data_IF_112217746614
#
_entry.id   IF_112217746614
#
_cell.length_a   1.000
_cell.length_b   1.000
_cell.length_c   1.000
_cell.angle_alpha   90.00
_cell.angle_beta   90.00
_cell.angle_gamma   90.00
#
_symmetry.space_group_name_H-M   'P 1'
#
loop_
_entity.id
_entity.type
_entity.pdbx_description
1 polymer ?
#
# COMPACT_ATOMS: atom_id res chain seq x y z
N UNK A 1 10.95 -8.12 -35.57
CA UNK A 1 12.75 -7.33 -35.68
C UNK A 1 12.67 -8.89 -34.73
N UNK A 2 13.69 -9.06 -34.66
CA UNK A 2 14.44 -10.25 -33.60
C UNK A 2 15.66 -9.38 -32.94
N UNK A 3 15.14 -8.97 -31.34
CA UNK A 3 16.33 -8.43 -30.61
C UNK A 3 17.04 -9.48 -30.17
N UNK A 4 18.36 -9.68 -30.49
CA UNK A 4 19.70 -10.04 -30.31
C UNK A 4 20.70 -9.69 -29.06
N UNK A 5 20.35 -10.83 -28.07
CA UNK A 5 20.67 -11.00 -27.10
C UNK A 5 22.38 -11.15 -26.94
N UNK A 6 22.84 -9.94 -26.44
CA UNK A 6 24.57 -9.86 -26.55
C UNK A 6 24.85 -10.60 -25.32
N UNK A 7 25.17 -12.05 -25.49
CA UNK A 7 25.96 -12.13 -23.95
C UNK A 7 27.50 -11.47 -23.62
N UNK A 8 27.01 -10.99 -22.56
CA UNK A 8 28.06 -10.53 -21.94
C UNK A 8 29.40 -11.31 -21.40
N UNK A 9 30.45 -10.79 -22.17
CA UNK A 9 32.24 -11.85 -22.06
C UNK A 9 32.18 -11.70 -19.96
N UNK A 10 32.34 -12.69 -19.64
CA UNK A 10 32.73 -12.82 -18.20
C UNK A 10 33.95 -12.25 -18.14
N UNK A 11 34.00 -11.45 -17.26
CA UNK A 11 35.53 -10.68 -17.09
C UNK A 11 36.33 -11.47 -16.19
N UNK A 12 37.37 -11.88 -16.41
CA UNK A 12 38.33 -12.69 -15.73
C UNK A 12 38.85 -11.82 -14.35
N UNK A 13 38.59 -12.62 -13.61
CA UNK A 13 39.41 -11.55 -12.09
C UNK A 13 40.66 -11.30 -12.63
N UNK A 14 41.07 -9.93 -11.59
CA UNK A 14 42.82 -9.51 -11.72
C UNK A 14 43.26 -10.51 -10.73
N UNK A 15 44.70 -10.46 -11.32
CA UNK A 15 45.47 -11.36 -10.94
C UNK A 15 46.03 -10.38 -9.96
N UNK A 16 45.73 -10.87 -8.73
CA UNK A 16 46.48 -10.07 -7.66
C UNK A 16 47.75 -10.28 -7.72
N UNK A 17 48.65 -9.20 -7.78
CA UNK A 17 49.86 -8.88 -7.26
C UNK A 17 50.64 -9.70 -6.34
N UNK A 18 51.87 -10.29 -6.89
CA UNK A 18 52.65 -11.25 -5.41
C UNK A 18 52.84 -10.40 -4.90
N UNK A 19 53.05 -10.93 -3.72
CA UNK A 19 53.59 -10.56 -2.42
C UNK A 19 55.09 -10.25 -2.63
N UNK A 20 55.55 -9.30 -2.77
CA UNK A 20 57.15 -8.86 -2.35
C UNK A 20 57.05 -9.32 -1.04
N UNK A 21 57.95 -10.44 -0.89
CA UNK A 21 58.77 -10.44 0.52
C UNK A 21 59.26 -9.74 0.77
N UNK A 22 59.73 -9.16 1.95
CA UNK A 22 60.72 -8.29 2.74
C UNK A 22 61.93 -8.52 2.74
N UNK A 23 62.85 -7.64 2.13
CA UNK A 23 64.31 -8.00 2.31
C UNK A 23 64.71 -8.07 3.50
N UNK A 24 64.93 -8.90 4.07
CA UNK A 24 66.03 -8.70 5.09
C UNK A 24 67.56 -8.50 5.16
N UNK A 25 67.66 -7.19 6.22
CA UNK A 25 69.58 -6.59 6.21
C UNK A 25 69.94 -7.89 6.94
N UNK A 26 70.75 -8.56 6.89
CA UNK A 26 71.62 -9.28 7.41
C UNK A 26 72.82 -8.58 7.49
N UNK A 27 73.16 -7.68 8.25
CA UNK A 27 75.23 -7.21 7.90
C UNK A 27 75.37 -7.76 10.13
N UNK A 28 76.03 -8.79 9.55
CA UNK A 28 76.40 -9.54 10.91
C UNK A 28 77.68 -8.19 11.07
N UNK A 29 77.69 -6.99 11.92
CA UNK A 29 78.76 -6.33 12.70
C UNK A 29 79.28 -6.98 13.78
N UNK A 30 81.02 -7.07 13.11
CA UNK A 30 82.02 -7.47 14.37
C UNK A 30 81.89 -6.63 15.36
N UNK A 31 81.92 -7.64 16.69
CA UNK A 31 82.29 -6.80 17.58
C UNK A 31 82.93 -6.77 18.48
N UNK A 32 83.86 -5.51 18.35
CA UNK A 32 85.26 -5.38 19.20
C UNK A 32 85.39 -5.54 20.64
N UNK A 33 85.95 -5.87 20.97
CA UNK A 33 87.33 -6.16 22.76
C UNK A 33 86.25 -4.93 23.79
N UNK A 34 85.43 -6.03 24.89
CA UNK A 34 86.49 -5.70 26.42
C UNK A 34 86.14 -4.27 26.90
N UNK A 35 84.79 -3.51 27.09
CA UNK A 35 84.61 -2.46 27.71
C UNK A 35 83.20 -3.17 28.69
N UNK A 36 83.74 -4.13 29.85
CA UNK A 36 82.51 -3.90 30.67
C UNK A 36 81.20 -3.14 31.22
N UNK A 37 80.41 -2.91 30.36
CA UNK A 37 79.21 -2.21 30.99
C UNK A 37 78.88 -2.32 32.08
N UNK A 38 78.82 -1.25 33.06
CA UNK A 38 78.01 -0.63 34.38
C UNK A 38 76.89 -1.33 34.23
N UNK A 39 76.39 -2.06 35.16
CA UNK A 39 74.94 -3.07 34.88
C UNK A 39 73.62 -1.60 35.12
N UNK A 40 73.89 -0.83 35.46
CA UNK A 40 73.26 0.58 35.22
C UNK A 40 72.36 1.01 33.69
N UNK A 41 73.75 1.01 33.06
CA UNK A 41 73.68 1.15 31.53
C UNK A 41 72.91 -0.03 30.90
N UNK A 42 73.19 -1.13 30.93
CA UNK A 42 72.58 -2.00 30.60
C UNK A 42 71.08 -1.79 30.89
N UNK A 43 70.66 -1.29 31.92
CA UNK A 43 69.02 -1.71 32.20
C UNK A 43 68.72 -0.40 31.48
N UNK A 44 68.97 0.75 31.54
CA UNK A 44 69.06 1.85 31.22
C UNK A 44 68.27 1.54 29.49
N UNK A 45 69.34 0.75 28.51
CA UNK A 45 68.99 0.27 27.07
C UNK A 45 68.42 -0.81 27.11
N UNK A 46 68.31 -1.43 28.19
CA UNK A 46 66.71 -2.43 27.94
C UNK A 46 65.42 -1.89 27.93
N UNK A 47 65.27 -0.95 29.13
CA UNK A 47 64.14 0.27 29.29
C UNK A 47 63.63 1.00 27.71
N UNK A 48 64.55 1.20 27.35
CA UNK A 48 64.34 1.69 25.93
C UNK A 48 64.23 1.06 24.33
N UNK A 49 65.07 -0.49 24.45
CA UNK A 49 64.34 -1.21 23.50
C UNK A 49 63.05 -1.68 23.90
N UNK A 50 62.61 -1.86 25.11
CA UNK A 50 61.12 -1.96 25.55
C UNK A 50 60.08 -1.22 25.10
N UNK A 51 60.42 -0.21 25.62
CA UNK A 51 59.90 1.20 25.06
C UNK A 51 59.79 0.90 23.25
N UNK A 52 61.21 1.10 22.68
CA UNK A 52 60.43 0.89 20.90
C UNK A 52 59.76 -0.36 20.81
N UNK A 53 60.14 -1.68 20.94
CA UNK A 53 58.93 -2.74 20.75
C UNK A 53 57.89 -2.40 21.46
N UNK A 54 57.06 -1.57 22.61
CA UNK A 54 55.75 -1.15 22.61
C UNK A 54 55.46 -0.40 21.35
N UNK A 55 56.17 0.59 21.18
CA UNK A 55 55.71 0.93 19.98
C UNK A 55 55.33 0.75 18.98
N UNK A 56 56.66 0.14 17.90
CA UNK A 56 56.60 -0.73 17.07
C UNK A 56 55.42 -1.92 16.85
N UNK A 57 54.49 -2.28 17.87
CA UNK A 57 53.71 -3.15 18.61
C UNK A 57 52.56 -2.26 18.22
N UNK A 58 52.37 -1.56 19.00
CA UNK A 58 51.70 0.13 18.90
C UNK A 58 50.68 0.09 17.42
N UNK A 59 52.35 0.82 16.88
CA UNK A 59 52.25 1.07 15.30
C UNK A 59 51.73 0.25 14.31
N UNK A 60 52.13 -0.99 14.32
CA UNK A 60 51.55 -2.55 13.93
C UNK A 60 50.32 -2.52 14.28
N UNK A 61 49.89 -2.69 15.24
CA UNK A 61 48.22 -2.87 16.10
C UNK A 61 47.38 -1.77 15.02
N UNK A 62 47.86 -0.28 15.10
CA UNK A 62 46.85 0.59 14.31
C UNK A 62 46.89 0.32 13.07
N UNK A 63 48.20 0.12 12.26
CA UNK A 63 47.98 -0.18 10.73
C UNK A 63 47.15 -1.04 10.30
N UNK A 64 46.77 -2.26 11.09
CA UNK A 64 46.74 -3.45 11.26
C UNK A 64 44.81 -3.29 11.49
N UNK A 65 44.43 -2.22 12.23
CA UNK A 65 43.14 -1.96 12.51
C UNK A 65 42.44 -0.50 11.46
N UNK A 66 43.20 -0.21 11.00
CA UNK A 66 43.18 0.92 9.98
C UNK A 66 42.78 -0.08 8.66
N UNK A 67 43.40 -0.84 8.54
CA UNK A 67 43.50 -2.12 7.09
C UNK A 67 42.47 -2.61 7.19
N UNK A 68 42.20 -2.92 8.72
CA UNK A 68 40.25 -3.75 8.79
C UNK A 68 39.21 -2.75 8.62
N UNK A 69 39.29 -1.41 9.17
CA UNK A 69 38.38 -0.25 8.99
C UNK A 69 37.94 -0.51 7.38
N UNK A 70 38.94 0.02 6.44
CA UNK A 70 39.07 0.18 5.20
C UNK A 70 38.54 -1.27 4.63
N UNK A 71 38.97 -2.20 5.06
CA UNK A 71 38.00 -3.20 4.47
C UNK A 71 36.57 -3.81 4.45
N UNK A 72 36.29 -3.16 5.76
CA UNK A 72 35.08 -3.41 6.35
C UNK A 72 34.11 -2.19 5.61
N UNK A 73 34.35 -0.91 5.25
CA UNK A 73 33.97 0.31 4.34
C UNK A 73 34.13 0.26 2.98
N UNK A 74 34.64 -0.75 2.58
CA UNK A 74 34.69 -1.11 1.03
C UNK A 74 33.76 -2.47 0.74
N UNK A 75 33.94 -3.50 1.73
CA UNK A 75 32.84 -4.47 1.99
C UNK A 75 31.35 -3.87 1.64
N UNK A 76 31.46 -2.69 2.56
CA UNK A 76 29.69 -2.41 3.09
C UNK A 76 29.33 -1.02 1.89
N UNK A 77 30.03 -0.42 0.98
CA UNK A 77 30.28 0.10 -0.20
C UNK A 77 29.65 -1.06 -1.49
N UNK A 78 30.27 -2.31 -1.62
CA UNK A 78 30.01 -2.57 -2.07
C UNK A 78 28.74 -4.17 -2.01
N UNK A 79 28.52 -4.24 -0.71
CA UNK A 79 27.05 -4.83 -0.56
C UNK A 79 26.17 -3.67 -1.03
N UNK A 80 25.87 -2.44 -0.53
CA UNK A 80 24.81 -1.41 -0.78
C UNK A 80 24.95 -1.25 -2.62
N UNK A 81 26.16 -1.51 -3.09
CA UNK A 81 25.85 -1.16 -4.86
C UNK A 81 24.88 -3.36 -5.47
N UNK A 82 25.14 -3.84 -4.56
CA UNK A 82 24.75 -5.10 -4.83
C UNK A 82 23.23 -4.69 -4.50
N UNK A 83 23.04 -4.56 -3.27
CA UNK A 83 21.47 -4.51 -3.24
C UNK A 83 20.75 -3.48 -3.96
N UNK A 84 21.27 -2.01 -4.30
CA UNK A 84 20.41 -1.30 -5.09
C UNK A 84 20.67 -1.98 -7.07
N UNK A 85 21.59 -2.81 -7.25
CA UNK A 85 21.03 -3.80 -8.69
C UNK A 85 19.99 -4.39 -8.78
N UNK A 86 19.85 -4.90 -7.35
CA UNK A 86 19.06 -6.43 -7.08
C UNK A 86 17.72 -5.35 -7.15
N UNK A 87 17.39 -4.54 -6.56
CA UNK A 87 16.59 -3.27 -6.67
C UNK A 87 15.87 -3.20 -7.68
N UNK A 88 17.03 -2.63 -8.72
CA UNK A 88 17.18 -2.06 -10.39
C UNK A 88 16.45 -3.79 -10.98
N UNK A 89 17.23 -4.91 -10.74
CA UNK A 89 16.57 -6.09 -11.46
C UNK A 89 15.29 -6.37 -11.38
N UNK A 90 14.36 -5.91 -9.93
CA UNK A 90 13.40 -6.21 -9.62
C UNK A 90 12.30 -5.39 -10.80
N UNK A 91 11.79 -6.00 -11.48
CA UNK A 91 11.16 -5.21 -12.61
C UNK A 91 9.90 -4.22 -12.12
N UNK A 92 9.43 -3.72 -12.22
CA UNK A 92 8.19 -2.62 -12.43
C UNK A 92 6.75 -4.01 -12.05
N UNK A 93 6.88 -4.54 -12.57
CA UNK A 93 6.04 -6.01 -13.27
C UNK A 93 6.23 -6.54 -11.85
N UNK A 94 7.10 -7.06 -12.03
CA UNK A 94 7.65 -7.92 -10.50
C UNK A 94 7.45 -7.35 -8.63
N UNK A 95 7.67 -6.23 -8.82
CA UNK A 95 6.81 -5.32 -7.86
C UNK A 95 5.69 -5.02 -7.60
N UNK A 96 4.90 -5.44 -9.01
CA UNK A 96 3.49 -4.92 -8.40
C UNK A 96 2.61 -6.27 -8.61
N UNK A 97 3.30 -7.37 -8.96
CA UNK A 97 3.17 -9.07 -8.94
C UNK A 97 2.60 -9.22 -7.10
N UNK A 98 4.26 -8.74 -6.49
CA UNK A 98 4.43 -8.90 -5.26
C UNK A 98 3.60 -8.16 -4.48
N UNK A 99 2.72 -6.78 -4.43
CA UNK A 99 2.06 -5.98 -4.17
C UNK A 99 0.42 -6.75 -4.20
N UNK A 100 -0.07 -6.74 -5.22
CA UNK A 100 -0.91 -8.15 -5.64
C UNK A 100 -1.18 -9.13 -5.20
N UNK A 101 -0.10 -10.15 -4.68
CA UNK A 101 0.19 -11.16 -3.54
C UNK A 101 -0.51 -10.22 -2.24
N UNK A 102 0.81 -9.58 -1.94
CA UNK A 102 0.41 -9.70 -0.30
C UNK A 102 -1.38 -9.00 -0.25
N UNK A 103 -1.61 -8.37 -1.43
CA UNK A 103 -3.13 -7.51 -0.73
C UNK A 103 -4.11 -8.87 -0.75
N UNK A 104 -3.88 -9.57 -1.69
CA UNK A 104 -4.44 -11.25 -1.83
C UNK A 104 -4.52 -11.52 -0.75
N UNK A 105 -3.25 -12.34 -0.39
CA UNK A 105 -2.65 -12.71 1.30
C UNK A 105 -3.90 -12.19 2.64
N UNK A 106 -3.65 -10.92 2.65
CA UNK A 106 -4.51 -10.16 3.21
C UNK A 106 -6.09 -10.41 3.13
N UNK A 107 -6.49 -10.11 1.94
CA UNK A 107 -7.92 -10.61 1.81
C UNK A 107 -8.18 -11.60 2.12
N UNK A 108 -7.25 -12.97 2.18
CA UNK A 108 -7.48 -14.38 2.15
C UNK A 108 -7.57 -14.13 3.78
N UNK A 109 -6.67 -13.88 4.26
CA UNK A 109 -6.67 -14.21 5.73
C UNK A 109 -7.54 -13.93 6.89
N UNK A 110 -8.22 -12.46 6.42
CA UNK A 110 -9.42 -11.81 6.82
C UNK A 110 -10.95 -12.75 6.23
N UNK A 111 -10.80 -13.19 5.01
CA UNK A 111 -11.86 -14.44 4.81
C UNK A 111 -11.73 -15.71 5.38
N UNK A 112 -10.88 -15.91 5.87
CA UNK A 112 -10.45 -17.22 6.72
C UNK A 112 -10.81 -16.97 8.49
N UNK A 113 -10.60 -15.69 8.87
CA UNK A 113 -11.13 -15.11 10.08
C UNK A 113 -12.35 -14.65 10.29
N UNK A 114 -12.96 -14.68 9.17
CA UNK A 114 -14.36 -14.14 9.32
C UNK A 114 -15.18 -15.43 8.95
N UNK A 115 -15.01 -16.45 8.44
CA UNK A 115 -15.37 -17.95 8.54
C UNK A 115 -14.73 -18.56 9.52
N UNK A 116 -14.08 -18.27 10.77
CA UNK A 116 -13.74 -19.30 11.82
C UNK A 116 -15.15 -18.13 12.90
N UNK A 117 -15.34 -16.94 12.65
CA UNK A 117 -16.05 -16.16 13.10
C UNK A 117 -17.64 -16.61 13.23
N UNK A 118 -18.24 -17.32 11.89
CA UNK A 118 -19.23 -17.49 11.33
C UNK A 118 -19.54 -19.16 12.22
N UNK A 119 -18.37 -19.78 12.30
CA UNK A 119 -18.04 -20.52 12.49
C UNK A 119 -18.94 -21.11 13.57
N UNK A 120 -17.61 -20.36 14.96
CA UNK A 120 -17.73 -20.35 16.51
C UNK A 120 -19.25 -19.70 16.12
N UNK A 121 -20.32 -18.51 15.93
CA UNK A 121 -21.31 -18.18 15.97
C UNK A 121 -22.35 -19.01 15.81
N UNK A 122 -22.20 -20.19 14.58
CA UNK A 122 -22.85 -21.28 14.33
C UNK A 122 -22.85 -22.14 15.62
N UNK A 123 -22.11 -22.30 15.94
CA UNK A 123 -21.77 -23.84 16.72
C UNK A 123 -22.70 -23.45 18.21
N UNK A 124 -22.26 -22.02 18.79
CA UNK A 124 -22.98 -21.00 19.91
C UNK A 124 -24.19 -21.20 19.59
N UNK A 125 -25.16 -21.00 17.92
CA UNK A 125 -25.98 -21.14 17.97
C UNK A 125 -26.73 -22.35 18.09
N UNK A 126 -26.03 -23.47 17.85
CA UNK A 126 -26.37 -25.37 18.12
C UNK A 126 -26.51 -25.60 19.32
N UNK A 127 -25.58 -25.21 19.55
CA UNK A 127 -25.34 -25.03 21.51
C UNK A 127 -26.30 -24.87 21.98
N UNK A 128 -26.91 -23.75 21.83
CA UNK A 128 -28.23 -23.24 22.42
C UNK A 128 -29.69 -23.79 22.23
N UNK A 129 -29.44 -24.31 20.79
CA UNK A 129 -30.56 -25.32 20.62
C UNK A 129 -30.72 -26.63 20.83
N UNK A 130 -29.43 -27.18 21.22
CA UNK A 130 -29.49 -28.35 21.88
C UNK A 130 -29.78 -28.59 22.90
N UNK A 131 -29.14 -27.18 24.07
CA UNK A 131 -29.87 -27.30 25.82
C UNK A 131 -31.47 -27.24 25.63
N UNK A 132 -32.08 -26.24 24.49
CA UNK A 132 -33.77 -26.50 23.97
C UNK A 132 -34.20 -27.65 24.03
N UNK A 133 -33.22 -28.40 23.18
CA UNK A 133 -33.79 -29.68 23.37
C UNK A 133 -34.05 -30.86 24.20
N UNK A 134 -33.10 -30.36 25.10
CA UNK A 134 -32.79 -31.36 25.89
C UNK A 134 -33.27 -31.76 27.38
N UNK A 135 -34.16 -30.26 27.45
CA UNK A 135 -34.82 -29.72 28.37
C UNK A 135 -36.28 -29.51 27.79
N UNK A 136 -37.12 -29.84 27.38
CA UNK A 136 -38.04 -29.00 26.55
C UNK A 136 -39.56 -28.47 27.70
N UNK A 137 -39.57 -29.08 28.86
CA UNK A 137 -39.82 -28.39 30.46
C UNK A 137 -39.63 -27.66 31.03
N UNK A 138 -38.56 -27.00 30.63
CA UNK A 138 -37.92 -25.71 30.80
C UNK A 138 -38.37 -24.73 30.57
N UNK A 139 -39.86 -24.06 31.01
CA UNK A 139 -40.48 -22.67 30.76
C UNK A 139 -39.24 -21.40 30.56
N UNK A 140 -38.89 -20.72 29.50
CA UNK A 140 -38.07 -19.51 29.80
C UNK A 140 -38.10 -18.66 30.45
N UNK A 141 -37.51 -19.30 31.63
CA UNK A 141 -37.12 -17.98 32.65
C UNK A 141 -36.43 -16.56 32.39
N UNK A 142 -37.48 -15.96 31.92
CA UNK A 142 -36.99 -14.51 31.41
C UNK A 142 -36.02 -13.31 32.42
N UNK A 143 -34.69 -14.05 32.01
CA UNK A 143 -33.57 -13.59 32.91
C UNK A 143 -33.28 -12.31 31.93
N UNK A 144 -34.42 -11.24 32.77
CA UNK A 144 -33.37 -9.53 32.10
C UNK A 144 -32.43 -9.90 32.90
N UNK A 145 -31.35 -9.92 32.21
CA UNK A 145 -29.75 -9.46 32.03
C UNK A 145 -30.03 -8.12 31.38
N UNK A 146 -30.20 -6.81 31.87
CA UNK A 146 -29.99 -6.06 30.88
C UNK A 146 -28.54 -5.58 30.94
N UNK A 147 -28.66 -5.55 28.98
CA UNK A 147 -27.08 -4.89 28.64
C UNK A 147 -27.84 -3.59 27.95
N UNK A 148 -28.10 -2.53 29.22
CA UNK A 148 -28.36 -0.88 28.84
C UNK A 148 -26.90 -0.56 28.58
N UNK A 149 -26.75 -0.82 27.46
CA UNK A 149 -25.46 0.73 27.02
C UNK A 149 -26.18 0.86 25.77
N UNK A 150 -25.99 2.62 25.10
CA UNK A 150 -26.53 3.22 24.43
C UNK A 150 -28.21 2.88 23.00
N UNK A 151 -28.72 3.46 23.90
CA UNK A 151 -29.84 4.24 23.35
C UNK A 151 -29.47 6.11 23.29
N UNK A 152 -29.19 6.33 21.97
CA UNK A 152 -28.81 7.54 21.81
C UNK A 152 -28.42 7.70 20.03
N UNK A 153 -29.52 7.45 18.89
CA UNK A 153 -29.85 8.29 18.02
C UNK A 153 -31.29 7.60 17.39
N UNK A 154 -32.18 8.22 17.09
CA UNK A 154 -33.29 7.36 16.47
C UNK A 154 -33.71 8.06 15.00
N UNK A 155 -32.98 7.82 14.14
CA UNK A 155 -33.57 9.12 12.35
C UNK A 155 -32.79 7.87 11.44
N UNK A 156 -31.89 7.00 11.11
CA UNK A 156 -31.37 6.74 10.10
C UNK A 156 -32.11 5.11 10.27
N UNK A 157 -33.29 4.74 9.71
CA UNK A 157 -33.92 3.27 9.36
C UNK A 157 -32.84 2.51 8.60
N UNK A 158 -31.61 2.24 8.16
CA UNK A 158 -30.32 1.69 7.50
C UNK A 158 -31.37 0.19 7.65
N UNK A 159 -32.16 0.07 7.07
CA UNK A 159 -32.02 -1.82 6.40
C UNK A 159 -30.87 -1.93 6.46
N UNK A 160 -30.58 -3.27 7.02
CA UNK A 160 -28.79 -3.82 7.14
C UNK A 160 -29.43 -4.47 5.64
N UNK A 161 -28.78 -3.67 4.50
CA UNK A 161 -28.41 -4.48 2.94
C UNK A 161 -27.60 -5.40 3.38
N UNK A 162 -28.14 -6.65 2.96
CA UNK A 162 -27.89 -7.93 2.74
C UNK A 162 -26.39 -7.33 2.58
N UNK A 163 -25.16 -8.41 2.90
CA UNK A 163 -23.92 -8.04 2.56
C UNK A 163 -23.60 -8.43 1.32
N UNK A 164 -24.46 -8.73 0.61
CA UNK A 164 -24.47 -9.58 -0.95
C UNK A 164 -24.67 -7.92 -1.38
N UNK A 165 -25.92 -7.44 -1.36
CA UNK A 165 -26.20 -5.56 -1.64
C UNK A 165 -24.86 -5.17 -1.98
N UNK A 166 -23.91 -4.78 -0.30
CA UNK A 166 -23.02 -4.19 -0.09
C UNK A 166 -21.45 -5.01 -1.09
N UNK A 167 -21.61 -5.82 -1.62
CA UNK A 167 -20.71 -6.38 -2.02
C UNK A 167 -21.00 -6.08 -3.72
N UNK A 168 -22.11 -6.26 -4.50
CA UNK A 168 -22.77 -5.56 -5.30
C UNK A 168 -22.20 -4.01 -5.77
N UNK A 169 -22.40 -2.94 -4.35
CA UNK A 169 -22.45 -1.83 -4.58
C UNK A 169 -20.78 -1.58 -5.26
N UNK A 170 -19.87 -1.98 -4.21
CA UNK A 170 -18.91 -1.74 -4.07
C UNK A 170 -17.79 -2.37 -5.71
N UNK A 171 -18.44 -3.80 -5.98
CA UNK A 171 -17.89 -3.94 -7.09
C UNK A 171 -18.43 -3.13 -8.31
N UNK A 172 -19.93 -2.34 -8.45
CA UNK A 172 -19.87 -1.08 -9.77
C UNK A 172 -19.17 -0.05 -9.13
N UNK A 173 -19.00 0.18 -8.02
CA UNK A 173 -18.32 1.68 -7.70
C UNK A 173 -16.60 0.89 -8.54
N UNK A 174 -16.23 0.23 -7.82
CA UNK A 174 -14.74 -0.60 -8.91
C UNK A 174 -14.86 -0.50 -10.53
N UNK A 175 -15.98 -1.21 -10.80
CA UNK A 175 -15.95 -0.97 -12.26
C UNK A 175 -15.81 0.69 -13.36
N UNK A 176 -16.77 1.24 -12.22
CA UNK A 176 -17.38 2.44 -13.13
C UNK A 176 -17.19 3.88 -12.46
N UNK A 177 -16.20 3.38 -11.10
CA UNK A 177 -15.80 4.49 -10.34
C UNK A 177 -16.74 5.75 -9.79
N UNK A 178 -18.46 5.40 -10.16
CA UNK A 178 -19.46 5.96 -9.50
C UNK A 178 -19.73 5.22 -8.14
N UNK A 179 -20.28 6.23 -7.57
CA UNK A 179 -20.50 5.73 -5.81
C UNK A 179 -21.76 6.49 -5.26
N UNK A 180 -22.62 5.59 -5.51
CA UNK A 180 -24.37 5.89 -4.97
C UNK A 180 -24.01 6.23 -3.48
N UNK A 181 -24.14 7.46 -3.08
CA UNK A 181 -23.85 7.85 -1.53
C UNK A 181 -25.47 7.57 -0.76
N UNK A 182 -26.70 8.27 -1.75
CA UNK A 182 -28.05 8.55 -0.91
C UNK A 182 -28.70 7.89 -1.87
N UNK A 183 -30.18 7.86 -0.98
CA UNK A 183 -31.45 6.90 -2.14
C UNK A 183 -32.37 7.91 -1.71
N UNK A 184 -32.95 9.01 -2.14
CA UNK A 184 -34.19 9.81 -1.25
C UNK A 184 -35.40 9.13 -2.18
N UNK A 185 -36.37 8.85 -1.79
CA UNK A 185 -37.93 9.01 -2.04
C UNK A 185 -38.28 10.43 -2.00
N UNK A 186 -38.70 10.92 -4.01
CA UNK A 186 -38.84 11.94 -3.50
C UNK A 186 -40.71 12.12 -3.61
N UNK A 187 -41.58 10.88 -4.12
CA UNK A 187 -42.73 11.04 -4.38
C UNK A 187 -43.15 9.43 -3.97
N UNK A 188 -43.74 9.63 -2.24
CA UNK A 188 -43.80 8.54 -2.35
C UNK A 188 -45.30 7.49 -3.06
N UNK A 189 -46.08 8.34 -3.44
CA UNK A 189 -46.84 7.58 -4.06
C UNK A 189 -46.64 7.35 -5.93
N UNK A 190 -45.95 7.90 -6.47
CA UNK A 190 -45.40 7.50 -7.86
C UNK A 190 -43.87 6.27 -7.28
N UNK A 191 -43.20 6.16 -6.42
CA UNK A 191 -42.27 5.59 -5.83
C UNK A 191 -40.83 6.54 -6.46
N UNK A 192 -40.95 7.57 -6.64
CA UNK A 192 -39.87 8.29 -7.67
C UNK A 192 -38.77 8.28 -6.89
N UNK A 193 -37.31 8.40 -7.60
CA UNK A 193 -36.02 7.71 -6.16
C UNK A 193 -35.39 8.98 -6.75
N UNK A 194 -34.75 9.52 -6.36
CA UNK A 194 -33.49 10.40 -6.17
C UNK A 194 -32.20 10.27 -5.70
N UNK A 195 -31.08 9.37 -6.79
CA UNK A 195 -29.84 8.86 -6.12
C UNK A 195 -28.60 9.92 -6.13
N UNK A 196 -28.41 10.35 -5.03
CA UNK A 196 -26.70 11.41 -5.05
C UNK A 196 -25.82 9.94 -5.37
N UNK A 197 -25.21 10.57 -6.79
CA UNK A 197 -23.53 10.46 -6.95
C UNK A 197 -22.37 11.01 -6.59
N UNK A 198 -21.58 10.56 -6.44
CA UNK A 198 -20.43 11.17 -6.34
C UNK A 198 -19.11 10.17 -7.03
N UNK A 199 -18.43 10.84 -7.99
CA UNK A 199 -17.97 10.01 -9.05
C UNK A 199 -16.29 10.20 -8.35
N UNK A 200 -15.94 8.96 -8.29
CA UNK A 200 -14.77 8.75 -7.27
C UNK A 200 -13.98 8.23 -8.19
N UNK A 201 -12.32 9.06 -9.44
CA UNK A 201 -12.23 8.76 -10.02
C UNK A 201 -11.22 7.36 -10.01
N UNK A 202 -11.39 6.89 -10.94
CA UNK A 202 -10.48 5.37 -10.95
C UNK A 202 -9.07 5.38 -11.58
N UNK A 203 -8.28 6.21 -10.54
CA UNK A 203 -6.74 6.32 -11.22
C UNK A 203 -5.85 6.07 -9.81
N UNK A 204 -6.00 4.94 -10.23
CA UNK A 204 -4.71 3.59 -10.35
C UNK A 204 -3.20 4.62 -9.91
N UNK A 205 -3.08 4.89 -8.87
CA UNK A 205 -1.49 5.01 -8.55
C UNK A 205 -1.14 5.81 -6.93
N UNK A 206 -2.26 5.73 -5.83
CA UNK A 206 -1.98 6.13 -4.46
C UNK A 206 -2.44 7.81 -4.71
N UNK A 207 -2.63 8.39 -5.55
CA UNK A 207 -2.44 10.03 -5.86
C UNK A 207 -4.12 9.96 -5.58
N UNK A 208 -4.00 10.83 -4.33
CA UNK A 208 -5.35 11.04 -3.94
C UNK A 208 -6.08 12.44 -5.02
N UNK A 209 -5.95 12.96 -6.39
CA UNK A 209 -6.82 13.64 -6.60
C UNK A 209 -7.95 13.17 -6.78
N UNK A 210 -8.39 14.42 -5.21
CA UNK A 210 -10.06 14.52 -5.41
C UNK A 210 -10.73 14.99 -6.39
N UNK A 211 -10.85 14.77 -7.49
CA UNK A 211 -12.09 15.35 -8.22
C UNK A 211 -13.19 14.83 -8.54
N UNK A 212 -14.26 14.82 -7.15
CA UNK A 212 -15.39 14.14 -6.71
C UNK A 212 -16.43 14.51 -7.74
N UNK A 213 -16.77 14.87 -8.35
CA UNK A 213 -18.01 15.20 -9.15
C UNK A 213 -19.00 14.86 -8.38
N UNK A 214 -19.88 15.90 -7.89
CA UNK A 214 -21.12 15.31 -6.72
C UNK A 214 -22.16 15.53 -8.06
N UNK A 215 -23.11 14.68 -8.20
CA UNK A 215 -24.30 15.18 -8.69
C UNK A 215 -25.79 14.12 -8.17
N UNK A 216 -26.78 14.52 -8.57
CA UNK A 216 -27.95 13.56 -8.47
C UNK A 216 -28.75 13.59 -9.96
N UNK A 217 -29.40 12.28 -9.65
CA UNK A 217 -30.22 11.25 -11.01
C UNK A 217 -31.56 11.51 -10.36
N UNK A 218 -32.86 11.88 -10.85
CA UNK A 218 -34.03 12.36 -10.07
C UNK A 218 -34.53 11.48 -11.94
N UNK A 219 -35.49 10.39 -11.04
CA UNK A 219 -36.81 9.82 -11.87
C UNK A 219 -37.70 10.79 -11.90
N UNK A 220 -38.15 10.84 -13.00
CA UNK A 220 -39.87 11.74 -13.36
C UNK A 220 -40.71 11.16 -14.88
N UNK A 221 -41.09 11.40 -14.29
CA UNK A 221 -42.77 10.30 -15.46
C UNK A 221 -43.42 12.41 -16.21
N UNK A 222 -43.26 12.27 -17.55
CA UNK A 222 -43.87 12.90 -18.18
C UNK A 222 -45.14 12.30 -19.17
N UNK A 223 -46.15 12.83 -19.33
CA UNK A 223 -46.93 12.06 -20.02
C UNK A 223 -47.43 12.62 -22.06
N UNK A 224 -47.00 11.73 -22.33
CA UNK A 224 -46.94 11.77 -23.48
C UNK A 224 -48.44 12.25 -24.03
N UNK A 225 -48.69 12.73 -25.71
CA UNK A 225 -50.18 13.28 -25.76
C UNK A 225 -50.72 11.35 -26.11
N UNK A 226 -49.41 10.98 -26.59
CA UNK A 226 -50.14 9.70 -26.58
C UNK A 226 -50.72 8.50 -25.45
N UNK A 227 -50.50 9.07 -24.69
CA UNK A 227 -51.20 8.41 -23.17
C UNK A 227 -50.08 7.18 -22.54
N UNK A 228 -48.84 7.27 -23.51
CA UNK A 228 -47.96 6.69 -22.63
C UNK A 228 -47.50 7.58 -22.06
N UNK A 229 -46.43 6.61 -20.26
CA UNK A 229 -45.70 7.39 -19.46
C UNK A 229 -44.46 7.66 -20.38
N UNK A 230 -43.64 8.67 -20.34
CA UNK A 230 -42.06 8.43 -20.42
C UNK A 230 -41.75 8.34 -19.20
N UNK A 231 -40.48 7.65 -19.42
CA UNK A 231 -39.74 7.74 -18.32
C UNK A 231 -38.49 8.65 -18.36
N UNK A 232 -38.33 9.83 -17.70
CA UNK A 232 -37.13 10.51 -17.92
C UNK A 232 -35.98 10.66 -16.37
N UNK A 233 -35.13 10.92 -16.82
CA UNK A 233 -34.19 11.34 -15.49
C UNK A 233 -33.92 12.71 -15.71
N UNK A 234 -33.05 13.45 -14.81
CA UNK A 234 -33.30 14.78 -14.45
C UNK A 234 -31.76 14.87 -13.97
N UNK A 235 -31.01 15.17 -14.43
CA UNK A 235 -29.15 15.66 -13.86
C UNK A 235 -29.23 16.48 -13.11
N UNK A 236 -28.50 16.61 -12.11
CA UNK A 236 -28.66 17.76 -10.79
C UNK A 236 -27.41 17.85 -10.30
N UNK A 237 -26.23 18.71 -11.10
CA UNK A 237 -24.75 18.75 -11.18
C UNK A 237 -24.94 19.46 -9.61
N UNK A 238 -24.06 19.45 -8.51
CA UNK A 238 -23.66 19.52 -7.48
C UNK A 238 -22.53 20.73 -7.58
N UNK A 239 -22.30 21.45 -8.06
CA UNK A 239 -21.11 22.23 -8.47
C UNK A 239 -21.10 22.69 -7.03
N UNK A 240 -19.42 23.05 -6.59
CA UNK A 240 -19.44 24.07 -5.28
C UNK A 240 -17.65 24.46 -6.11
N UNK A 241 -17.60 26.15 -6.73
CA UNK A 241 -16.74 26.66 -7.12
C UNK A 241 -15.48 26.42 -6.69
N UNK A 242 -15.32 26.39 -5.30
CA UNK A 242 -13.45 25.90 -4.54
C UNK A 242 -13.44 24.41 -5.01
N UNK A 243 -14.22 23.31 -4.76
CA UNK A 243 -13.69 22.18 -4.79
C UNK A 243 -13.92 21.65 -6.40
N UNK A 244 -14.81 21.90 -6.89
CA UNK A 244 -14.39 21.87 -8.71
C UNK A 244 -14.05 22.85 -9.44
N UNK A 245 -12.72 23.85 -8.54
CA UNK A 245 -12.08 24.65 -9.81
C UNK A 245 -11.29 24.12 -10.10
N UNK A 246 -10.95 22.90 -10.98
CA UNK A 246 -9.96 22.13 -11.91
C UNK A 246 -10.82 21.56 -12.99
N UNK A 247 -12.22 20.92 -12.63
CA UNK A 247 -13.30 20.82 -13.11
C UNK A 247 -13.69 21.81 -13.97
N UNK A 248 -13.70 23.51 -13.74
CA UNK A 248 -14.51 24.43 -14.26
C UNK A 248 -13.96 24.75 -14.99
N UNK A 249 -12.16 24.68 -14.93
CA UNK A 249 -11.33 24.74 -15.45
C UNK A 249 -10.77 24.13 -16.61
N UNK A 250 -11.23 22.95 -16.96
CA UNK A 250 -10.97 21.73 -17.36
C UNK A 250 -11.61 22.00 -19.27
N UNK A 251 -10.92 22.23 -20.04
CA UNK A 251 -11.29 22.08 -21.73
C UNK A 251 -12.02 20.91 -21.60
N UNK A 252 -12.01 19.89 -21.12
CA UNK A 252 -12.58 18.41 -21.61
C UNK A 252 -13.75 18.09 -20.70
N UNK A 253 -14.56 19.28 -20.18
CA UNK A 253 -15.65 19.16 -19.69
C UNK A 253 -16.54 20.06 -20.21
N UNK A 254 -17.62 19.30 -21.60
CA UNK A 254 -18.41 20.05 -21.79
C UNK A 254 -19.74 21.21 -20.79
N UNK A 255 -20.18 21.95 -21.33
CA UNK A 255 -20.67 23.23 -20.19
C UNK A 255 -22.01 22.50 -20.03
N UNK A 256 -23.05 21.92 -20.92
CA UNK A 256 -24.05 21.16 -20.64
C UNK A 256 -23.83 20.38 -19.57
N UNK A 257 -22.73 19.18 -18.79
CA UNK A 257 -22.82 18.41 -17.90
C UNK A 257 -22.40 19.45 -16.73
N UNK A 258 -22.46 20.76 -16.80
CA UNK A 258 -22.20 21.75 -15.44
C UNK A 258 -23.98 22.47 -15.83
N UNK A 259 -24.43 21.73 -16.46
CA UNK A 259 -25.96 22.36 -16.14
C UNK A 259 -27.18 21.15 -16.20
N UNK A 260 -28.12 21.41 -15.29
CA UNK A 260 -29.45 20.78 -14.97
C UNK A 260 -30.13 20.15 -16.79
N UNK A 261 -30.22 18.74 -16.58
CA UNK A 261 -30.10 18.09 -18.12
C UNK A 261 -31.21 16.65 -17.53
N UNK A 262 -32.57 16.92 -18.41
CA UNK A 262 -33.56 15.95 -18.81
C UNK A 262 -33.49 15.37 -19.91
N UNK A 263 -33.15 13.91 -19.85
CA UNK A 263 -33.60 13.24 -20.96
C UNK A 263 -33.97 11.53 -20.63
N UNK A 264 -34.54 11.00 -21.68
CA UNK A 264 -35.38 9.56 -21.57
C UNK A 264 -34.23 8.39 -20.91
N UNK A 265 -34.95 7.72 -19.98
CA UNK A 265 -33.78 6.75 -19.45
C UNK A 265 -33.36 5.86 -20.45
N UNK A 266 -33.63 5.88 -21.81
CA UNK A 266 -32.89 4.81 -22.70
C UNK A 266 -31.74 5.41 -23.05
N UNK A 267 -31.43 6.76 -22.90
CA UNK A 267 -30.14 7.16 -23.09
C UNK A 267 -29.04 7.53 -21.86
N UNK A 268 -29.62 7.21 -20.63
CA UNK A 268 -29.19 7.41 -19.65
C UNK A 268 -27.57 6.74 -19.70
N UNK A 269 -27.51 5.42 -20.34
CA UNK A 269 -26.34 4.74 -19.92
C UNK A 269 -25.42 5.53 -20.87
N UNK A 270 -25.51 6.08 -22.38
CA UNK A 270 -24.63 6.85 -23.21
C UNK A 270 -24.21 8.53 -22.69
N UNK A 271 -25.46 8.66 -22.11
CA UNK A 271 -25.27 10.28 -21.14
C UNK A 271 -24.05 9.90 -19.97
N UNK A 272 -24.21 8.74 -18.89
CA UNK A 272 -23.28 8.44 -18.16
C UNK A 272 -21.78 8.09 -18.58
N UNK A 273 -21.81 7.12 -19.84
CA UNK A 273 -20.51 6.86 -20.68
C UNK A 273 -19.66 8.14 -21.37
N UNK A 274 -20.43 8.94 -21.46
CA UNK A 274 -19.67 10.54 -22.28
C UNK A 274 -19.42 10.98 -21.20
N UNK A 275 -19.92 11.51 -19.86
CA UNK A 275 -19.40 12.07 -18.59
C UNK A 275 -18.53 11.34 -17.96
N UNK A 276 -18.56 9.86 -17.78
CA UNK A 276 -17.39 9.20 -17.41
C UNK A 276 -15.99 9.37 -18.31
N UNK A 277 -16.08 9.73 -19.98
CA UNK A 277 -14.78 10.22 -20.38
C UNK A 277 -14.65 11.66 -20.56
N UNK A 278 -15.85 12.60 -20.15
CA UNK A 278 -14.77 13.48 -19.87
C UNK A 278 -14.06 13.37 -18.47
N UNK A 279 -14.53 13.16 -17.83
CA UNK A 279 -14.15 13.08 -15.94
C UNK A 279 -12.93 12.47 -16.24
N UNK A 280 -12.37 11.16 -17.24
CA UNK A 280 -11.03 10.52 -17.08
C UNK A 280 -10.11 11.35 -18.16
N UNK A 281 -10.47 12.49 -18.57
CA UNK A 281 -9.55 13.47 -19.90
C UNK A 281 -8.46 14.28 -18.86
N UNK A 282 -9.64 14.90 -17.37
CA UNK A 282 -8.88 15.50 -16.84
C UNK A 282 -7.81 15.07 -15.96
#
# INVERSE_FOLDING_TARGET
MPFGIKTGRRGRPPKDRAYESAETPSKLRRVDDGSIPTSDSVAQTAEELEAELRELRAQYEQDVEERVAQALRERDAIQSQFDRLKELRVTQSEKTLLEWKRASETRHRHALESIASWKNRAEHAEKRLREFERDPDSKPRASHHDTEVDRHNPSHKQSKASPDADAVKRIYEDLTGFVVTETEIVDEEQSLRRFRIAFSGAGYNGSYILTDLHFSLEESHAEEESGKVREDLVYIPHIDEQRDAALLASENMPDHFLEQIRFERNVATKFLAALHKSLKKM
#
